data_IF_504525218572
#
_entry.id   IF_504525218572
#
_cell.length_a   1.000
_cell.length_b   1.000
_cell.length_c   1.000
_cell.angle_alpha   90.00
_cell.angle_beta   90.00
_cell.angle_gamma   90.00
#
_symmetry.space_group_name_H-M   'P 1'
#
loop_
_entity.id
_entity.type
_entity.pdbx_description
1 polymer ?
#
# COMPACT_ATOMS: atom_id res chain seq x y z
N UNK A 1 15.36 0.44 -12.58
CA UNK A 1 17.04 -0.74 -12.20
C UNK A 1 16.46 -2.00 -11.45
N UNK A 2 16.96 -3.01 -11.47
CA UNK A 2 16.39 -4.05 -10.38
C UNK A 2 17.23 -3.18 -8.93
N UNK A 3 16.69 -3.60 -7.87
CA UNK A 3 16.78 -3.06 -6.66
C UNK A 3 16.72 -1.80 -6.07
N UNK A 4 16.45 -0.45 -6.87
CA UNK A 4 16.05 0.83 -7.04
C UNK A 4 14.66 0.84 -6.53
N UNK A 5 14.53 1.85 -6.26
CA UNK A 5 12.56 2.16 -5.98
C UNK A 5 12.33 3.33 -7.32
N UNK A 6 11.04 2.77 -7.48
CA UNK A 6 10.23 4.01 -8.85
C UNK A 6 9.34 4.30 -8.29
N UNK A 7 9.54 5.74 -8.47
CA UNK A 7 7.98 6.61 -7.47
C UNK A 7 7.34 7.20 -8.58
N UNK A 8 6.03 7.12 -8.14
CA UNK A 8 4.92 7.43 -9.01
C UNK A 8 3.81 8.24 -7.66
N UNK A 9 3.35 9.41 -8.50
CA UNK A 9 2.75 10.10 -7.53
C UNK A 9 1.15 9.88 -8.65
N UNK A 10 0.52 9.02 -8.73
CA UNK A 10 -0.58 8.41 -9.46
C UNK A 10 -0.21 6.83 -9.20
N UNK A 11 -1.79 5.88 -9.39
CA UNK A 11 -1.93 4.55 -9.89
C UNK A 11 -1.95 4.49 -11.28
N UNK A 12 -1.14 3.02 -11.66
CA UNK A 12 -2.06 2.08 -12.71
C UNK A 12 -2.75 1.59 -12.32
N UNK A 13 -3.79 1.03 -13.58
CA UNK A 13 -4.56 0.36 -12.91
C UNK A 13 -4.44 -0.59 -12.54
N UNK A 14 -3.17 -1.41 -12.77
CA UNK A 14 -2.94 -2.78 -12.41
C UNK A 14 -2.02 -2.54 -10.85
N UNK A 15 -1.18 -1.19 -10.44
CA UNK A 15 -1.14 -0.63 -8.97
C UNK A 15 -2.20 -0.83 -8.45
N UNK A 16 -3.43 -0.39 -8.69
CA UNK A 16 -4.94 -0.55 -7.76
C UNK A 16 -5.19 -1.73 -7.73
N UNK A 17 -5.63 -3.11 -8.66
CA UNK A 17 -5.76 -3.92 -8.51
C UNK A 17 -4.68 -5.08 -7.54
N UNK A 18 -3.12 -4.49 -7.23
CA UNK A 18 -2.47 -4.91 -6.74
C UNK A 18 -3.02 -4.75 -4.91
N UNK A 19 -2.95 -3.44 -4.91
CA UNK A 19 -3.37 -2.90 -3.89
C UNK A 19 -4.94 -3.23 -3.30
N UNK A 20 -5.76 -3.79 -4.09
CA UNK A 20 -7.07 -3.89 -3.25
C UNK A 20 -7.03 -5.74 -3.26
N UNK A 21 -6.47 -6.39 -3.96
CA UNK A 21 -6.79 -7.29 -4.10
C UNK A 21 -5.87 -7.73 -2.49
N UNK A 22 -4.56 -6.95 -2.21
CA UNK A 22 -4.10 -7.76 -1.07
C UNK A 22 -4.84 -6.69 0.39
N UNK A 23 -5.38 -5.70 0.26
CA UNK A 23 -6.00 -5.28 1.45
C UNK A 23 -7.36 -5.42 1.38
N UNK A 24 -7.87 -6.86 1.16
CA UNK A 24 -8.98 -7.43 1.47
C UNK A 24 -9.15 -8.06 2.45
N UNK A 25 -8.11 -8.35 2.98
CA UNK A 25 -8.03 -8.74 4.39
C UNK A 25 -7.92 -7.95 6.03
N UNK A 26 -7.99 -6.27 5.67
CA UNK A 26 -7.61 -5.78 6.92
C UNK A 26 -9.04 -5.09 7.10
N UNK A 27 -9.46 -4.60 8.46
CA UNK A 27 -10.92 -5.11 9.31
C UNK A 27 -11.42 -3.61 9.89
N UNK A 28 -9.81 -2.73 9.91
CA UNK A 28 -10.89 -1.63 10.86
C UNK A 28 -11.23 0.06 10.46
N UNK A 29 -10.09 -0.30 8.97
CA UNK A 29 -9.90 1.24 8.17
C UNK A 29 -10.58 0.70 6.31
N UNK A 30 -11.10 1.70 5.81
CA UNK A 30 -10.80 2.33 4.27
C UNK A 30 -9.53 2.64 3.94
N UNK A 31 -8.88 2.00 3.34
CA UNK A 31 -7.50 2.44 2.84
C UNK A 31 -7.68 2.82 1.36
N UNK A 32 -7.53 4.29 0.93
CA UNK A 32 -7.40 5.22 -0.43
C UNK A 32 -6.49 5.20 -0.64
N UNK A 33 -5.62 4.59 -1.81
CA UNK A 33 -3.73 5.02 -2.46
C UNK A 33 -4.47 5.83 -2.97
N UNK A 34 -3.06 6.38 -2.62
CA UNK A 34 -3.01 8.36 -3.14
C UNK A 34 -1.42 8.31 -4.43
N UNK A 35 -0.34 7.22 -3.97
CA UNK A 35 0.72 7.16 -4.73
C UNK A 35 1.53 5.82 -4.14
N UNK A 36 2.03 5.73 -5.18
CA UNK A 36 3.06 4.55 -5.07
C UNK A 36 4.27 4.62 -5.67
N UNK A 37 5.14 3.88 -4.57
CA UNK A 37 6.74 3.15 -5.33
C UNK A 37 6.70 2.10 -5.34
N UNK A 38 7.70 1.54 -6.59
CA UNK A 38 7.72 0.48 -6.45
C UNK A 38 9.15 -0.33 -6.72
N UNK A 39 9.85 -1.44 -6.74
CA UNK A 39 11.15 -1.80 -6.39
C UNK A 39 11.21 -3.64 -7.02
N UNK A 40 11.85 -3.98 -8.24
CA UNK A 40 12.14 -5.08 -8.53
C UNK A 40 12.90 -5.83 -8.11
N UNK A 41 12.42 -7.05 -7.50
CA UNK A 41 13.21 -8.14 -7.13
C UNK A 41 12.87 -9.32 -7.40
N UNK A 42 13.08 -10.64 -6.43
CA UNK A 42 12.48 -11.74 -6.93
C UNK A 42 11.03 -12.17 -7.23
N UNK A 43 10.28 -10.65 -8.00
CA UNK A 43 9.09 -10.27 -7.96
C UNK A 43 9.11 -8.71 -7.69
N UNK A 44 7.86 -8.22 -6.64
CA UNK A 44 7.72 -6.59 -6.47
C UNK A 44 7.34 -6.42 -5.21
N UNK A 45 8.29 -5.12 -4.56
CA UNK A 45 7.85 -4.55 -3.45
C UNK A 45 6.96 -3.49 -3.99
N UNK A 46 5.83 -3.04 -3.28
CA UNK A 46 5.39 -1.94 -3.49
C UNK A 46 5.28 -1.13 -2.20
N UNK A 47 5.02 0.13 -2.24
CA UNK A 47 4.98 1.03 -0.72
C UNK A 47 4.15 1.94 -1.55
N UNK A 48 2.69 2.06 -0.82
CA UNK A 48 1.43 3.15 -0.95
C UNK A 48 1.86 3.86 -0.24
N UNK A 49 1.41 5.48 -0.25
CA UNK A 49 1.31 6.28 0.43
C UNK A 49 -0.59 6.09 0.27
N UNK A 50 -1.46 5.69 1.10
CA UNK A 50 -3.03 5.92 1.97
C UNK A 50 -3.56 6.49 2.91
N UNK A 51 -4.77 7.28 2.31
CA UNK A 51 -5.63 7.66 3.44
C UNK A 51 -6.07 6.63 4.29
N UNK A 52 -6.47 6.85 5.54
CA UNK A 52 -6.80 5.39 5.96
C UNK A 52 -7.58 5.88 6.83
N UNK A 53 -9.07 5.88 6.63
CA UNK A 53 -9.96 6.27 6.71
C UNK A 53 -10.70 5.04 7.65
N UNK A 54 -11.23 5.77 8.91
CA UNK A 54 -12.21 4.80 9.52
C UNK A 54 -13.42 4.32 9.44
N UNK A 55 -13.71 2.69 9.51
CA UNK A 55 -15.04 2.63 9.24
C UNK A 55 -16.18 2.56 10.40
N UNK A 56 -15.52 3.65 11.66
CA UNK A 56 -16.49 3.43 12.84
C UNK A 56 -16.27 5.54 12.49
N UNK A 57 -17.25 5.91 13.18
CA UNK A 57 -17.91 7.52 13.45
C UNK A 57 -16.35 7.71 14.50
N UNK A 58 -15.66 6.97 15.38
CA UNK A 58 -15.03 7.45 16.47
C UNK A 58 -13.64 7.55 16.68
N UNK A 59 -12.84 7.01 14.92
CA UNK A 59 -11.71 6.90 14.31
C UNK A 59 -11.37 8.51 13.77
N UNK A 60 -10.17 8.93 13.69
CA UNK A 60 -9.56 10.19 13.35
C UNK A 60 -8.82 9.53 11.52
N UNK A 61 -8.86 10.10 10.63
CA UNK A 61 -8.15 9.88 9.33
C UNK A 61 -7.00 10.01 9.29
N UNK A 62 -6.24 9.50 8.92
CA UNK A 62 -4.37 9.72 9.52
C UNK A 62 -3.80 9.16 7.83
N UNK A 63 -3.13 9.33 7.24
CA UNK A 63 -1.75 9.26 6.61
C UNK A 63 -0.95 7.19 7.06
N UNK A 64 -0.86 6.61 5.86
CA UNK A 64 -0.48 5.48 6.24
C UNK A 64 1.04 4.94 4.68
N UNK A 65 1.32 4.56 5.03
CA UNK A 65 2.33 3.50 4.27
C UNK A 65 2.13 2.60 4.41
N UNK A 66 1.72 1.52 3.19
CA UNK A 66 1.14 -0.23 3.03
C UNK A 66 2.28 -0.50 1.82
N UNK A 67 3.00 -1.33 2.85
CA UNK A 67 3.80 -2.30 2.02
C UNK A 67 3.55 -3.73 1.40
N UNK A 68 4.01 -3.91 0.42
CA UNK A 68 3.06 -5.02 -0.19
C UNK A 68 3.99 -5.62 -0.89
N UNK A 69 3.90 -7.10 -1.13
CA UNK A 69 4.84 -8.02 -1.48
C UNK A 69 4.39 -8.78 -2.94
N UNK A 70 4.79 -8.73 -4.16
CA UNK A 70 3.76 -9.35 -4.99
C UNK A 70 5.29 -10.39 -5.36
N UNK A 71 5.56 -11.72 -5.55
CA UNK A 71 6.13 -12.82 -5.36
C UNK A 71 6.16 -13.04 -7.00
N UNK A 72 7.00 -13.61 -8.05
CA UNK A 72 6.48 -14.05 -9.52
C UNK A 72 5.15 -14.96 -9.90
N UNK A 73 5.06 -15.70 -8.38
CA UNK A 73 4.21 -16.76 -8.68
C UNK A 73 3.26 -16.53 -7.54
N UNK A 74 2.27 -16.07 -7.57
CA UNK A 74 0.80 -16.61 -6.08
C UNK A 74 0.76 -14.70 -6.14
N UNK A 75 -0.17 -15.15 -4.97
CA UNK A 75 -1.04 -13.71 -4.49
C UNK A 75 0.07 -12.42 -4.14
N UNK A 76 -0.44 -11.02 -4.33
CA UNK A 76 0.21 -10.26 -3.54
C UNK A 76 0.01 -10.09 -1.89
N UNK A 77 0.76 -9.76 -0.97
CA UNK A 77 0.56 -9.65 0.31
C UNK A 77 1.30 -8.42 1.04
N UNK A 78 0.05 -8.40 2.20
CA UNK A 78 0.36 -7.11 3.30
C UNK A 78 1.64 -6.98 3.65
N UNK A 79 3.08 -6.59 3.90
CA UNK A 79 3.94 -7.16 5.17
C UNK A 79 4.45 -6.06 5.92
N UNK A 80 3.30 -4.87 5.79
CA UNK A 80 3.58 -3.83 6.65
C UNK A 80 2.27 -2.73 6.44
N UNK A 81 2.03 -2.07 7.40
CA UNK A 81 0.83 -0.98 7.66
C UNK A 81 1.33 -0.27 8.42
N UNK A 82 2.36 0.95 8.39
CA UNK A 82 2.32 1.92 9.50
C UNK A 82 1.60 3.13 8.94
N UNK A 83 1.24 3.81 10.14
CA UNK A 83 0.89 5.14 10.44
C UNK A 83 2.04 6.68 9.94
N UNK A 84 1.99 7.31 9.21
CA UNK A 84 3.07 8.74 8.90
C UNK A 84 2.54 9.71 10.23
N UNK A 85 1.59 9.73 11.15
CA UNK A 85 1.54 11.00 11.96
C UNK A 85 1.91 10.65 12.81
N UNK A 86 2.35 9.25 13.83
CA UNK A 86 3.09 8.57 14.70
C UNK A 86 4.52 9.53 14.53
N UNK A 87 5.35 9.97 13.86
CA UNK A 87 6.41 10.33 14.01
C UNK A 87 6.95 11.87 13.24
N UNK A 88 6.06 12.97 13.78
CA UNK A 88 5.42 14.07 13.96
C UNK A 88 5.49 14.32 15.44
#
# INVERSE_FOLDING_TARGET
MPGGWNYQAYLTPYDAYIFYRAMNSEDNYFYIPLAVATQVVNGTNYRFLAIAEPKDTNGTPFFSLIEIYKPLNGEAQITNITAIDQYL
#
